data_IF_280918213394
#
_entry.id   IF_280918213394
#
_cell.length_a   1.000
_cell.length_b   1.000
_cell.length_c   1.000
_cell.angle_alpha   90.00
_cell.angle_beta   90.00
_cell.angle_gamma   90.00
#
_symmetry.space_group_name_H-M   'P 1'
#
loop_
_entity.id
_entity.type
_entity.pdbx_description
1 polymer ?
#
# COMPACT_ATOMS: atom_id res chain seq x y z
N UNK A 1 43.36 -27.74 -23.43
CA UNK A 1 44.14 -26.28 -22.50
C UNK A 1 42.28 -26.76 -22.05
N UNK A 2 41.73 -27.27 -20.96
CA UNK A 2 40.61 -27.54 -20.76
C UNK A 2 39.93 -26.55 -19.84
N UNK A 3 39.18 -25.94 -20.30
CA UNK A 3 38.59 -25.15 -19.56
C UNK A 3 37.37 -25.26 -18.55
N UNK A 4 37.66 -25.40 -16.85
CA UNK A 4 37.27 -26.10 -15.99
C UNK A 4 35.74 -24.70 -15.48
N UNK A 5 34.81 -25.52 -16.57
CA UNK A 5 33.51 -24.71 -15.56
C UNK A 5 33.31 -24.07 -14.07
N UNK A 6 33.04 -23.46 -13.49
CA UNK A 6 33.15 -23.16 -11.84
C UNK A 6 32.04 -23.72 -11.83
N UNK A 7 32.22 -25.03 -11.41
CA UNK A 7 30.87 -25.87 -10.30
C UNK A 7 30.30 -25.13 -9.37
N UNK A 8 29.14 -24.14 -9.66
CA UNK A 8 28.51 -23.58 -8.52
C UNK A 8 28.05 -23.98 -7.15
N UNK A 9 28.40 -23.51 -6.75
CA UNK A 9 28.10 -23.67 -4.96
C UNK A 9 27.04 -23.67 -4.99
N UNK A 10 26.32 -24.66 -4.94
CA UNK A 10 24.93 -25.33 -4.61
C UNK A 10 24.57 -25.40 -3.02
N UNK A 11 25.48 -24.78 -1.97
CA UNK A 11 25.57 -25.13 -0.61
C UNK A 11 25.61 -23.19 -0.29
N UNK A 12 24.84 -22.50 -1.33
CA UNK A 12 24.42 -21.40 -0.83
C UNK A 12 23.38 -21.40 0.22
N UNK A 13 23.35 -21.04 1.43
CA UNK A 13 22.15 -21.01 2.18
C UNK A 13 21.38 -20.02 1.77
N UNK A 14 19.93 -20.00 1.32
CA UNK A 14 18.89 -19.13 0.96
C UNK A 14 18.16 -18.99 1.78
N UNK A 15 17.24 -17.66 2.23
CA UNK A 15 16.09 -17.24 3.37
C UNK A 15 14.98 -17.45 2.72
N UNK A 16 13.84 -18.57 3.16
CA UNK A 16 12.54 -18.30 2.92
C UNK A 16 12.17 -17.12 3.04
N UNK A 17 11.47 -16.79 1.90
CA UNK A 17 10.56 -15.59 2.18
C UNK A 17 8.89 -15.77 3.04
N UNK A 18 9.01 -16.96 3.31
CA UNK A 18 7.24 -16.82 4.50
C UNK A 18 8.03 -16.52 5.49
N UNK A 19 9.17 -17.65 6.46
CA UNK A 19 9.39 -17.88 7.75
C UNK A 19 10.72 -17.58 8.57
N UNK A 20 11.34 -16.52 6.87
CA UNK A 20 12.47 -16.26 7.41
C UNK A 20 13.94 -16.81 7.77
N UNK A 21 13.53 -17.84 7.38
CA UNK A 21 14.79 -19.26 7.95
C UNK A 21 15.84 -19.56 7.01
N UNK A 22 16.74 -19.95 7.15
CA UNK A 22 18.49 -20.33 6.13
C UNK A 22 17.75 -21.75 5.70
N UNK A 23 18.03 -22.22 4.57
CA UNK A 23 18.28 -23.68 3.92
C UNK A 23 19.07 -23.79 3.03
N UNK A 24 19.47 -24.89 2.92
CA UNK A 24 19.91 -25.21 1.62
C UNK A 24 19.12 -25.73 0.61
N UNK A 25 18.63 -25.29 -0.26
CA UNK A 25 18.05 -25.17 -1.59
C UNK A 25 18.67 -26.48 -2.49
N UNK A 26 17.33 -27.54 -2.78
CA UNK A 26 17.85 -28.53 -3.59
C UNK A 26 16.98 -28.07 -5.11
N UNK A 27 18.29 -27.83 -6.21
CA UNK A 27 17.49 -27.24 -7.30
C UNK A 27 16.99 -25.98 -7.17
N UNK A 28 16.12 -26.18 -7.95
CA UNK A 28 15.24 -25.07 -8.04
C UNK A 28 14.26 -24.21 -6.99
N UNK A 29 14.65 -24.87 -6.17
CA UNK A 29 13.61 -25.07 -4.73
C UNK A 29 13.72 -23.47 -4.43
N UNK A 30 12.52 -22.92 -4.50
CA UNK A 30 12.21 -21.02 -3.31
C UNK A 30 11.86 -21.03 -2.25
N UNK A 31 10.98 -22.13 -1.45
CA UNK A 31 11.04 -22.45 -0.16
C UNK A 31 11.31 -23.09 0.70
N UNK A 32 11.39 -23.30 2.36
CA UNK A 32 12.06 -23.92 2.72
C UNK A 32 11.66 -25.49 3.32
N UNK A 33 10.07 -25.62 2.82
CA UNK A 33 9.10 -26.54 2.89
C UNK A 33 7.82 -26.34 2.04
N UNK A 34 7.43 -27.63 1.94
CA UNK A 34 5.80 -27.79 1.29
C UNK A 34 4.99 -26.59 2.01
N UNK A 35 4.49 -26.59 3.03
CA UNK A 35 3.84 -25.42 4.09
C UNK A 35 3.92 -24.69 3.63
N UNK A 36 5.79 -23.76 3.52
CA UNK A 36 5.86 -22.28 3.14
C UNK A 36 5.52 -22.30 1.65
N UNK A 37 6.25 -23.06 0.75
CA UNK A 37 5.22 -22.82 -0.51
C UNK A 37 3.59 -22.68 -0.72
N UNK A 38 2.99 -23.41 0.29
CA UNK A 38 1.66 -23.35 -0.02
C UNK A 38 1.05 -22.09 0.92
N UNK A 39 2.17 -21.57 1.82
CA UNK A 39 0.85 -20.27 2.14
C UNK A 39 1.76 -19.10 1.66
N UNK A 40 2.60 -19.11 0.80
CA UNK A 40 3.05 -18.25 0.21
C UNK A 40 2.19 -18.01 -1.23
N UNK A 41 1.76 -19.73 -1.57
CA UNK A 41 0.53 -19.56 -2.68
C UNK A 41 -0.65 -19.09 -2.55
N UNK A 42 -1.06 -19.55 -1.11
CA UNK A 42 -2.48 -18.56 -0.78
C UNK A 42 -2.44 -17.62 -0.22
N UNK A 43 -1.08 -16.16 -0.02
CA UNK A 43 -1.00 -15.36 0.25
C UNK A 43 -1.00 -14.38 -1.30
N UNK A 44 -0.19 -14.99 -2.18
CA UNK A 44 -0.66 -14.75 -3.53
C UNK A 44 -1.99 -14.56 -4.19
N UNK A 45 -2.35 -15.16 -3.73
CA UNK A 45 -3.81 -16.05 -4.25
C UNK A 45 -5.06 -15.16 -3.33
N UNK A 46 -5.07 -14.95 -2.02
CA UNK A 46 -5.71 -13.77 -1.27
C UNK A 46 -5.56 -12.66 -1.94
N UNK A 47 -7.33 -11.77 -2.39
CA UNK A 47 -7.75 -10.67 -2.84
C UNK A 47 -6.35 -9.97 -1.77
N UNK A 48 -5.95 -8.46 -1.75
CA UNK A 48 -5.28 -7.65 -1.61
C UNK A 48 -6.29 -7.33 -0.31
N UNK A 49 -5.83 -7.49 0.90
CA UNK A 49 -6.36 -6.88 1.97
C UNK A 49 -6.70 -5.22 1.64
N UNK A 50 -7.48 -4.13 1.76
CA UNK A 50 -7.73 -3.09 1.59
C UNK A 50 -6.74 -2.12 2.76
N UNK A 51 -5.54 -1.61 2.16
CA UNK A 51 -4.44 -1.10 3.14
C UNK A 51 -5.52 -0.26 4.11
N UNK A 52 -4.77 -0.56 4.92
CA UNK A 52 -5.07 0.50 6.45
C UNK A 52 -4.30 1.39 6.63
N UNK A 53 -4.87 2.67 6.27
CA UNK A 53 -4.32 4.33 6.57
C UNK A 53 -3.97 4.22 7.79
N UNK A 54 -2.59 4.63 8.05
CA UNK A 54 -2.72 5.05 9.46
C UNK A 54 -1.84 6.09 9.88
N UNK A 55 -2.54 7.30 10.41
CA UNK A 55 -1.73 7.80 10.96
C UNK A 55 0.03 7.78 11.56
N UNK A 56 0.60 8.72 11.24
CA UNK A 56 2.44 8.57 12.04
C UNK A 56 1.80 9.07 13.73
N UNK A 57 2.53 8.02 14.00
CA UNK A 57 2.27 8.21 15.44
C UNK A 57 2.73 9.30 16.36
N UNK A 58 2.36 9.74 17.30
CA UNK A 58 2.43 10.89 17.54
C UNK A 58 2.13 12.40 17.02
N UNK A 59 1.35 11.79 15.96
CA UNK A 59 1.13 13.33 14.95
C UNK A 59 -0.57 13.23 15.52
N UNK A 60 -1.17 14.42 15.74
CA UNK A 60 -2.47 14.97 15.80
C UNK A 60 -3.01 14.46 14.26
N UNK A 61 -4.36 13.76 14.34
CA UNK A 61 -4.52 13.15 13.25
C UNK A 61 -5.60 14.71 12.39
N UNK A 62 -6.17 15.34 13.52
CA UNK A 62 -6.93 16.37 12.74
C UNK A 62 -6.23 17.42 11.42
N UNK A 63 -4.76 17.87 11.42
CA UNK A 63 -4.43 18.49 10.43
C UNK A 63 -4.05 17.67 9.12
N UNK A 64 -4.38 16.02 9.27
CA UNK A 64 -4.08 15.57 8.14
C UNK A 64 -5.37 14.57 7.63
N UNK A 65 -6.63 15.51 8.45
CA UNK A 65 -7.95 15.03 7.79
C UNK A 65 -8.69 16.09 7.23
N UNK A 66 -8.92 15.27 5.91
CA UNK A 66 -10.18 15.69 4.94
C UNK A 66 -11.29 15.94 5.65
N UNK A 67 -11.96 16.93 5.56
CA UNK A 67 -13.40 17.34 5.84
C UNK A 67 -14.15 17.83 4.63
N UNK A 68 -15.35 17.26 4.77
CA UNK A 68 -16.36 17.83 3.63
C UNK A 68 -18.04 18.51 4.14
N UNK A 69 -18.31 19.55 3.82
CA UNK A 69 -19.54 20.01 3.93
C UNK A 69 -20.55 19.25 3.73
N UNK A 70 -21.55 18.80 4.28
CA UNK A 70 -22.75 18.11 3.70
C UNK A 70 -23.75 19.42 3.23
N UNK A 71 -23.72 20.87 2.96
CA UNK A 71 -24.42 21.50 2.87
C UNK A 71 -24.03 21.85 1.39
N UNK A 72 -22.35 21.95 0.97
CA UNK A 72 -22.22 22.53 0.04
C UNK A 72 -20.73 21.54 -0.74
N UNK A 73 -20.44 20.66 -0.33
CA UNK A 73 -19.43 19.88 -0.77
C UNK A 73 -18.01 20.21 -0.76
N UNK A 74 -17.88 21.32 -0.63
CA UNK A 74 -16.51 22.15 0.05
C UNK A 74 -15.68 21.46 1.15
N UNK A 75 -14.96 21.13 0.19
CA UNK A 75 -13.38 20.27 0.94
C UNK A 75 -12.24 21.04 2.06
N UNK A 76 -11.83 20.57 3.02
CA UNK A 76 -10.90 21.32 3.84
C UNK A 76 -9.81 20.59 4.20
N UNK A 77 -8.78 20.58 4.54
CA UNK A 77 -7.48 19.88 5.51
C UNK A 77 -7.51 20.18 6.57
N UNK A 78 -7.90 19.50 8.13
CA UNK A 78 -7.62 20.29 9.15
C UNK A 78 -8.71 21.12 9.79
N UNK A 79 -9.64 21.84 8.99
CA UNK A 79 -10.58 22.40 9.44
C UNK A 79 -11.58 21.83 9.24
N UNK A 80 -12.91 21.80 10.49
CA UNK A 80 -13.71 21.25 10.81
C UNK A 80 -14.82 21.95 10.10
N UNK A 81 -14.68 23.26 9.95
CA UNK A 81 -16.32 24.58 9.50
C UNK A 81 -15.86 24.58 8.01
N UNK A 82 -16.95 24.52 7.60
CA UNK A 82 -17.05 25.53 6.27
C UNK A 82 -16.67 27.15 6.18
N UNK A 83 -15.55 27.13 5.12
CA UNK A 83 -15.33 28.89 5.74
C UNK A 83 -17.06 29.40 4.75
N UNK A 84 -17.40 28.67 3.73
CA UNK A 84 -18.58 29.46 3.02
C UNK A 84 -19.89 29.58 3.79
N UNK A 85 -20.14 27.77 4.50
CA UNK A 85 -21.63 28.10 5.30
C UNK A 85 -21.41 28.24 6.51
N UNK A 86 -20.21 28.04 7.24
CA UNK A 86 -19.95 28.47 8.86
C UNK A 86 -21.05 27.22 9.47
N UNK A 87 -21.13 25.72 9.07
CA UNK A 87 -21.45 24.23 9.45
C UNK A 87 -20.41 23.54 9.91
N UNK A 88 -20.58 22.52 10.88
CA UNK A 88 -19.28 21.73 11.01
C UNK A 88 -19.46 20.69 9.67
N UNK A 89 -18.29 19.84 9.25
CA UNK A 89 -18.08 19.12 8.31
C UNK A 89 -18.25 17.68 8.55
N UNK A 90 -18.13 17.06 7.77
CA UNK A 90 -17.99 15.15 7.78
C UNK A 90 -16.59 14.89 8.11
N UNK A 91 -16.38 13.81 8.28
CA UNK A 91 -14.69 13.16 7.86
C UNK A 91 -14.78 12.40 7.26
N UNK A 92 -14.27 13.05 5.96
CA UNK A 92 -13.61 11.55 4.96
C UNK A 92 -12.60 10.77 5.53
N UNK A 93 -11.15 11.53 5.81
CA UNK A 93 -10.32 10.60 5.74
C UNK A 93 -8.98 11.41 5.96
N UNK A 94 -8.30 11.01 6.33
CA UNK A 94 -6.88 11.01 6.42
C UNK A 94 -6.56 11.37 4.88
N UNK A 95 -5.68 12.51 4.75
CA UNK A 95 -5.41 13.15 3.29
C UNK A 95 -4.61 14.39 3.80
N UNK A 96 -4.51 15.33 2.55
CA UNK A 96 -3.84 16.46 2.21
C UNK A 96 -4.31 17.87 1.09
N UNK A 97 -3.55 18.41 1.28
CA UNK A 97 -3.75 19.20 -0.27
C UNK A 97 -3.02 18.74 -1.36
N UNK A 98 -3.20 18.80 -2.07
CA UNK A 98 -2.50 19.05 -3.87
C UNK A 98 -1.30 19.95 -3.89
N UNK A 99 -0.11 19.52 -4.01
CA UNK A 99 1.00 20.70 -3.97
C UNK A 99 0.77 21.48 -5.64
N UNK A 100 0.04 21.57 -6.51
CA UNK A 100 -0.06 21.78 -7.85
C UNK A 100 -1.02 22.96 -7.69
N UNK A 101 -2.61 22.36 -7.06
CA UNK A 101 -3.99 23.22 -7.18
C UNK A 101 -4.21 23.22 -5.54
N UNK A 102 -3.83 23.28 -4.54
CA UNK A 102 -4.17 23.16 -3.04
C UNK A 102 -5.47 22.33 -2.74
N UNK A 103 -6.05 21.65 -4.00
CA UNK A 103 -7.38 20.90 -3.55
C UNK A 103 -7.16 19.49 -2.83
N UNK A 104 -8.28 19.64 -1.85
CA UNK A 104 -8.59 19.00 -0.55
C UNK A 104 -8.57 17.08 -1.26
N UNK A 105 -7.30 16.58 -1.10
CA UNK A 105 -7.54 15.10 -1.43
C UNK A 105 -7.84 14.01 -0.46
N UNK A 106 -8.31 12.79 -0.32
CA UNK A 106 -8.47 12.27 0.76
C UNK A 106 -7.59 11.02 0.25
N UNK A 107 -7.04 10.11 0.68
CA UNK A 107 -6.08 8.50 0.70
C UNK A 107 -6.94 7.79 0.00
N UNK A 108 -8.48 7.51 0.44
CA UNK A 108 -9.42 7.11 -0.08
C UNK A 108 -9.98 7.29 -1.69
N UNK A 109 -10.06 8.63 -2.10
CA UNK A 109 -9.85 8.80 -3.54
C UNK A 109 -9.15 8.26 -4.60
N UNK A 110 -7.48 8.36 -3.78
CA UNK A 110 -6.48 7.71 -4.59
C UNK A 110 -6.42 6.17 -4.66
N UNK A 111 -6.58 5.52 -3.70
CA UNK A 111 -6.88 3.94 -3.61
C UNK A 111 -8.47 3.54 -4.24
N UNK A 112 -9.24 4.39 -4.33
CA UNK A 112 -10.88 3.71 -4.93
C UNK A 112 -10.55 3.72 -6.48
N UNK A 113 -9.59 4.25 -6.97
CA UNK A 113 -9.85 4.57 -8.24
C UNK A 113 -9.92 3.38 -9.21
N UNK A 114 -10.68 3.00 -9.58
CA UNK A 114 -11.05 2.64 -11.10
C UNK A 114 -10.57 3.57 -11.62
N UNK A 115 -9.13 3.21 -12.23
CA UNK A 115 -8.47 3.35 -13.87
C UNK A 115 -9.35 3.33 -15.34
N UNK A 116 -10.87 3.81 -15.72
CA UNK A 116 -11.09 3.46 -16.60
C UNK A 116 -9.56 3.39 -17.58
N UNK A 117 -10.23 1.99 -18.82
CA UNK A 117 -8.84 2.31 -19.46
C UNK A 117 -9.42 3.30 -20.66
N UNK A 118 -8.26 4.18 -20.88
CA UNK A 118 -8.05 5.03 -22.24
C UNK A 118 -8.45 4.04 -23.19
N UNK A 119 -9.70 4.88 -24.47
CA UNK A 119 -9.70 3.86 -25.08
C UNK A 119 -8.35 4.08 -26.40
N UNK A 120 -7.65 2.98 -26.60
CA UNK A 120 -6.60 3.03 -27.72
C UNK A 120 -7.43 3.16 -28.78
N UNK A 121 -6.51 4.33 -29.13
CA UNK A 121 -7.03 4.67 -30.67
C UNK A 121 -6.06 4.57 -32.05
#
# INVERSE_FOLDING_TARGET
MTDATPLGDDTATMTCPVCQSFFTPSGRKKFCSDACRRFAWKRRHQAPTAPVVVAPAGRPRQPLTVYECGACGARAVGDQRCEDCGTFMSRVGLGGSCPHCDEPVAVADLIAGEVPPEPIA
#
